data_IF_954025626314
#
_entry.id   IF_954025626314
#
_cell.length_a   1.000
_cell.length_b   1.000
_cell.length_c   1.000
_cell.angle_alpha   90.00
_cell.angle_beta   90.00
_cell.angle_gamma   90.00
#
_symmetry.space_group_name_H-M   'P 1'
#
loop_
_entity.id
_entity.type
_entity.pdbx_description
1 polymer ?
#
# COMPACT_ATOMS: atom_id res chain seq x y z
N UNK A 1 -14.16 21.95 10.11
CA UNK A 1 -13.02 21.19 10.16
C UNK A 1 -12.96 19.57 10.96
N UNK A 2 -13.18 18.68 9.74
CA UNK A 2 -13.03 17.58 10.57
C UNK A 2 -11.59 17.05 10.43
N UNK A 3 -10.54 16.77 11.15
CA UNK A 3 -9.27 16.59 11.55
C UNK A 3 -8.99 14.69 11.47
N UNK A 4 -7.74 14.53 10.75
CA UNK A 4 -7.73 13.70 11.62
C UNK A 4 -7.52 12.01 10.49
N UNK A 5 -7.55 12.03 9.45
CA UNK A 5 -6.90 10.89 8.45
C UNK A 5 -6.41 11.80 7.36
N UNK A 6 -4.65 11.56 7.40
CA UNK A 6 -3.99 11.99 6.59
C UNK A 6 -2.62 11.77 7.21
N UNK A 7 -2.70 10.67 7.55
CA UNK A 7 -1.43 9.71 7.97
C UNK A 7 -1.00 8.85 6.71
N UNK A 8 -1.76 8.82 5.95
CA UNK A 8 -1.16 7.78 4.90
C UNK A 8 -0.46 8.58 4.07
N UNK A 9 0.35 9.39 4.06
CA UNK A 9 1.23 10.09 3.42
C UNK A 9 2.46 10.35 3.63
N UNK A 10 2.57 10.20 5.12
CA UNK A 10 4.22 10.60 5.68
C UNK A 10 5.18 9.54 6.39
N UNK A 11 6.04 9.50 5.05
CA UNK A 11 7.25 8.84 5.19
C UNK A 11 7.46 7.83 3.85
N UNK A 12 6.99 7.48 2.81
CA UNK A 12 7.96 7.25 2.13
C UNK A 12 9.56 7.61 2.04
N UNK A 13 10.05 7.83 3.40
CA UNK A 13 11.17 8.33 3.32
C UNK A 13 12.09 6.63 2.85
N UNK A 14 12.33 6.38 1.56
CA UNK A 14 13.65 5.82 0.69
C UNK A 14 13.93 4.71 1.88
N UNK A 15 13.46 3.81 1.64
CA UNK A 15 13.99 2.19 2.15
C UNK A 15 14.79 2.21 1.30
N UNK A 16 16.56 2.53 2.11
CA UNK A 16 17.63 2.02 1.22
C UNK A 16 17.09 0.42 0.32
N UNK A 17 16.68 -0.17 0.82
CA UNK A 17 16.40 -1.67 0.19
C UNK A 17 15.35 -1.93 -0.63
N UNK A 18 14.98 -0.21 -1.09
CA UNK A 18 13.95 -0.30 -2.31
C UNK A 18 14.49 -1.35 -3.30
N UNK A 19 13.99 -2.80 -3.46
CA UNK A 19 14.23 -3.33 -4.85
C UNK A 19 12.66 -3.68 -5.56
N UNK A 20 12.57 -3.12 -7.03
CA UNK A 20 11.50 -3.43 -7.70
C UNK A 20 10.93 -4.71 -7.70
N UNK A 21 12.03 -5.76 -8.07
CA UNK A 21 12.06 -7.48 -8.17
C UNK A 21 12.09 -8.04 -6.59
N UNK A 22 12.02 -7.40 -5.61
CA UNK A 22 12.30 -7.95 -4.89
C UNK A 22 10.63 -8.30 -3.89
N UNK A 23 10.40 -9.18 -3.18
CA UNK A 23 9.33 -9.41 -2.56
C UNK A 23 8.48 -8.40 -2.02
N UNK A 24 7.33 -8.09 -1.63
CA UNK A 24 6.72 -7.16 -0.48
C UNK A 24 7.38 -6.95 0.57
N UNK A 25 7.99 -6.01 0.76
CA UNK A 25 8.01 -5.82 2.35
C UNK A 25 7.05 -5.92 3.25
N UNK A 26 6.99 -5.97 4.32
CA UNK A 26 6.28 -6.47 5.81
C UNK A 26 5.05 -4.93 5.42
N UNK A 27 6.15 -3.90 5.71
CA UNK A 27 4.77 -2.73 5.61
C UNK A 27 3.97 -2.47 4.52
N UNK A 28 4.21 -2.63 3.14
CA UNK A 28 3.63 -3.02 1.92
C UNK A 28 2.60 -3.98 2.04
N UNK A 29 3.09 -5.10 2.86
CA UNK A 29 2.13 -6.54 2.76
C UNK A 29 0.67 -5.35 3.95
N UNK A 30 1.04 -4.59 4.80
CA UNK A 30 0.25 -4.71 5.80
C UNK A 30 -0.51 -3.47 5.57
N UNK A 31 -0.33 -2.68 4.26
CA UNK A 31 -1.20 -1.58 4.03
C UNK A 31 -2.25 -2.02 2.44
N UNK A 32 -1.23 -3.20 1.82
CA UNK A 32 -2.56 -3.42 0.53
C UNK A 32 -3.39 -4.68 1.25
N UNK A 33 -3.01 -5.62 2.28
CA UNK A 33 -4.02 -6.27 3.14
C UNK A 33 -5.46 -5.31 3.75
N UNK A 34 -4.88 -4.21 4.40
CA UNK A 34 -6.21 -3.48 4.82
C UNK A 34 -6.88 -2.64 3.94
N UNK A 35 -6.46 -2.42 2.68
CA UNK A 35 -7.31 -1.90 1.69
C UNK A 35 -7.84 -2.92 0.72
N UNK A 36 -7.28 -3.91 0.75
CA UNK A 36 -8.15 -5.15 0.10
C UNK A 36 -9.25 -5.72 0.98
N UNK A 37 -8.93 -5.49 2.22
CA UNK A 37 -10.03 -6.35 3.43
C UNK A 37 -11.09 -4.74 3.55
N UNK A 38 -10.95 -3.61 2.95
CA UNK A 38 -11.75 -2.42 3.19
C UNK A 38 -12.52 -2.87 1.49
N UNK A 39 -12.22 -3.06 0.70
CA UNK A 39 -13.00 -3.28 -1.10
C UNK A 39 -13.72 -4.70 -0.94
N UNK A 40 -13.24 -5.46 0.02
CA UNK A 40 -13.29 -7.27 -0.21
C UNK A 40 -12.88 -7.54 -1.22
N UNK A 41 -11.73 -6.88 -1.69
CA UNK A 41 -10.47 -7.37 -2.66
C UNK A 41 -9.95 -9.00 -2.46
N UNK A 42 -9.57 -9.16 -3.37
CA UNK A 42 -8.58 -10.70 -2.92
C UNK A 42 -6.77 -10.09 -2.74
N UNK A 43 -6.20 -10.13 -1.25
CA UNK A 43 -4.80 -9.63 -1.11
C UNK A 43 -4.23 -11.01 -1.88
N UNK A 44 -3.33 -10.55 -2.79
CA UNK A 44 -2.27 -10.95 -3.40
C UNK A 44 -0.57 -10.51 -2.51
N UNK A 45 -0.11 -12.32 -2.21
CA UNK A 45 1.13 -12.24 -1.73
C UNK A 45 2.26 -12.46 -2.46
N UNK A 46 2.34 -12.71 -3.80
CA UNK A 46 2.98 -13.20 -4.50
C UNK A 46 4.05 -11.44 -5.23
N UNK A 47 3.00 -10.33 -4.95
CA UNK A 47 3.49 -9.16 -5.30
C UNK A 47 4.55 -9.11 -5.33
N UNK A 48 5.25 -8.78 -6.08
CA UNK A 48 6.93 -7.61 -5.96
C UNK A 48 6.50 -6.05 -4.85
N UNK A 49 7.77 -5.53 -4.65
CA UNK A 49 7.37 -4.18 -3.61
C UNK A 49 7.16 -3.16 -5.04
N UNK A 50 7.61 -3.16 -6.13
CA UNK A 50 7.02 -2.29 -7.41
C UNK A 50 5.27 -2.20 -6.86
N UNK A 51 4.82 -3.70 -7.74
CA UNK A 51 4.08 -4.18 -7.99
C UNK A 51 2.93 -3.80 -6.40
N UNK A 52 3.43 -4.09 -5.23
CA UNK A 52 2.71 -3.73 -4.02
C UNK A 52 2.47 -2.55 -4.17
N UNK A 53 3.39 -1.75 -4.40
CA UNK A 53 3.04 -0.15 -4.75
C UNK A 53 2.52 0.37 -5.34
N UNK A 54 2.08 -0.01 -6.48
CA UNK A 54 1.17 0.38 -7.35
C UNK A 54 0.11 -0.30 -7.36
N UNK A 55 -0.98 -1.25 -6.48
CA UNK A 55 -1.69 -1.42 -6.03
C UNK A 55 -2.17 -0.68 -4.70
N UNK A 56 -1.36 -1.00 -3.96
CA UNK A 56 -1.52 0.13 -2.81
C UNK A 56 -1.69 1.30 -3.51
N UNK A 57 -1.92 2.74 -4.45
CA UNK A 57 -1.79 3.42 -4.69
C UNK A 57 -3.84 3.15 -5.64
N UNK A 58 -3.44 2.25 -6.51
CA UNK A 58 -4.98 2.22 -7.46
C UNK A 58 -6.10 1.91 -6.08
N UNK A 59 -5.66 1.25 -5.26
CA UNK A 59 -7.02 0.72 -4.60
C UNK A 59 -6.95 2.08 -3.18
N UNK A 60 -6.26 2.90 -2.87
CA UNK A 60 -6.31 4.27 -2.32
C UNK A 60 -7.06 5.13 -3.27
N UNK A 61 -6.85 5.47 -4.26
CA UNK A 61 -7.82 6.10 -5.22
C UNK A 61 -9.27 5.83 -5.38
N UNK A 62 -9.73 4.43 -5.17
CA UNK A 62 -11.10 3.76 -4.90
C UNK A 62 -11.50 3.72 -4.10
N UNK A 63 -10.79 3.79 -3.04
CA UNK A 63 -11.57 4.23 -1.76
C UNK A 63 -11.43 5.77 -1.38
N UNK A 64 -10.57 6.73 -1.82
CA UNK A 64 -11.05 8.38 -1.68
C UNK A 64 -11.82 9.14 -2.84
N UNK A 65 -11.76 8.53 -3.96
CA UNK A 65 -13.38 8.64 -5.21
C UNK A 65 -14.61 8.63 -4.93
#
# INVERSE_FOLDING_TARGET
>A
MPNTLRVAQANLNMDPDYDANAPMTEVQAAELRALCEKLDEPFDTALNQRQAMERIGALQDQLDG
#
